data_IF_171894405072
#
_entry.id   IF_171894405072
#
_cell.length_a   1.000
_cell.length_b   1.000
_cell.length_c   1.000
_cell.angle_alpha   90.00
_cell.angle_beta   90.00
_cell.angle_gamma   90.00
#
_symmetry.space_group_name_H-M   'P 1'
#
loop_
_entity.id
_entity.type
_entity.pdbx_description
1 polymer ?
#
# COMPACT_ATOMS: atom_id res chain seq x y z
N UNK A 1 -4.21 21.47 3.10
CA UNK A 1 -4.33 19.84 3.99
C UNK A 1 -2.74 19.86 4.90
N UNK A 2 -1.55 19.56 4.21
CA UNK A 2 0.22 19.52 4.77
C UNK A 2 0.11 20.12 5.81
N UNK A 3 -0.52 21.87 6.41
CA UNK A 3 -0.26 22.25 6.89
C UNK A 3 -1.15 22.17 8.20
N UNK A 4 -2.03 21.97 7.98
CA UNK A 4 -3.25 21.48 9.13
C UNK A 4 -2.67 19.99 9.90
N UNK A 5 -2.10 19.06 9.01
CA UNK A 5 -1.58 17.78 9.61
C UNK A 5 -0.42 18.06 10.23
N UNK A 6 0.52 18.86 10.10
CA UNK A 6 1.35 19.49 10.58
C UNK A 6 1.63 19.89 12.14
N UNK A 7 -0.18 21.03 11.88
CA UNK A 7 -0.26 21.53 13.49
C UNK A 7 -0.97 20.60 13.95
N UNK A 8 -1.68 19.51 13.45
CA UNK A 8 -2.19 18.72 14.81
C UNK A 8 -1.34 17.25 15.12
N UNK A 9 -0.07 17.55 14.60
CA UNK A 9 0.72 16.01 14.52
C UNK A 9 1.98 16.53 14.30
N UNK A 10 2.45 17.71 15.46
CA UNK A 10 3.85 18.31 15.42
C UNK A 10 4.94 17.07 15.43
N UNK A 11 6.17 17.77 14.41
CA UNK A 11 6.49 17.07 13.74
C UNK A 11 7.54 16.19 14.39
N UNK A 12 8.53 16.50 15.82
CA UNK A 12 8.99 15.64 16.54
C UNK A 12 8.54 15.37 17.30
N UNK A 13 6.90 15.41 18.20
CA UNK A 13 6.12 14.74 18.80
C UNK A 13 5.66 13.86 18.55
N UNK A 14 5.29 14.06 16.72
CA UNK A 14 4.65 12.66 16.48
C UNK A 14 5.71 11.51 15.88
N UNK A 15 7.00 12.05 15.24
CA UNK A 15 8.08 11.15 14.99
C UNK A 15 7.92 10.49 15.98
N UNK A 16 8.76 10.76 17.33
CA UNK A 16 8.64 10.46 18.67
C UNK A 16 8.11 8.88 19.03
N UNK A 17 6.72 9.71 19.34
CA UNK A 17 5.21 8.77 19.15
C UNK A 17 5.28 7.82 18.95
N UNK A 18 5.49 7.81 17.37
CA UNK A 18 5.85 6.83 16.32
C UNK A 18 6.49 5.81 16.31
N UNK A 19 7.60 6.00 16.50
CA UNK A 19 9.01 5.34 17.08
C UNK A 19 8.93 4.15 17.99
N UNK A 20 8.27 5.09 19.31
CA UNK A 20 7.71 4.58 20.96
C UNK A 20 6.78 3.23 20.86
N UNK A 21 5.76 3.55 19.50
CA UNK A 21 4.40 2.70 19.33
C UNK A 21 5.08 1.54 18.64
N UNK A 22 5.75 1.85 17.77
CA UNK A 22 6.23 1.22 16.56
C UNK A 22 5.85 1.07 15.45
N UNK A 23 4.74 2.02 15.58
CA UNK A 23 4.16 2.71 14.36
C UNK A 23 3.00 2.34 14.39
N UNK A 24 2.44 2.00 15.28
CA UNK A 24 0.81 1.34 15.54
C UNK A 24 -0.02 2.54 15.38
N UNK A 25 -0.81 2.46 14.21
CA UNK A 25 -1.56 3.57 13.43
C UNK A 25 -2.97 4.02 14.60
N UNK A 26 -3.32 2.81 14.80
CA UNK A 26 -4.62 3.13 16.30
C UNK A 26 -4.07 3.68 17.51
N UNK A 27 -2.86 3.02 17.68
CA UNK A 27 -2.54 4.10 19.16
C UNK A 27 -2.08 5.31 18.73
N UNK A 28 -1.44 5.69 17.36
CA UNK A 28 -1.66 7.19 17.06
C UNK A 28 -2.23 8.03 16.70
N UNK A 29 -3.18 7.21 15.95
CA UNK A 29 -4.90 8.37 15.98
C UNK A 29 -5.30 8.50 16.99
N UNK A 30 -5.88 7.49 18.44
CA UNK A 30 -6.01 8.24 19.22
C UNK A 30 -5.23 9.27 19.89
N UNK A 31 -4.12 9.21 20.08
CA UNK A 31 -3.02 9.53 21.19
C UNK A 31 -3.35 11.42 20.97
N UNK A 32 -3.42 11.38 19.09
CA UNK A 32 -3.26 12.96 18.40
C UNK A 32 -4.95 13.10 17.82
N UNK A 33 -5.74 12.39 18.13
CA UNK A 33 -7.01 12.76 17.92
C UNK A 33 -7.34 13.12 16.25
N UNK A 34 -6.70 12.42 15.43
CA UNK A 34 -6.41 12.16 13.84
C UNK A 34 -7.61 10.81 13.29
N UNK A 35 -7.95 10.67 12.24
CA UNK A 35 -8.32 9.55 11.43
C UNK A 35 -7.26 8.77 11.16
N UNK A 36 -7.46 7.88 11.07
CA UNK A 36 -6.33 6.61 10.19
C UNK A 36 -5.58 7.04 9.64
N UNK A 37 -6.26 7.19 8.34
CA UNK A 37 -5.68 8.12 7.03
C UNK A 37 -4.85 9.20 7.36
N UNK A 38 -5.12 10.31 7.90
CA UNK A 38 -4.40 11.30 8.33
C UNK A 38 -3.11 11.07 9.42
N UNK A 39 -2.98 10.03 10.57
CA UNK A 39 -1.98 8.71 10.85
C UNK A 39 -1.11 8.49 9.69
N UNK A 40 -1.86 7.61 8.48
CA UNK A 40 -0.53 6.85 7.41
C UNK A 40 -0.42 8.31 7.29
N UNK A 41 -1.27 9.51 6.47
CA UNK A 41 -0.61 10.38 5.58
C UNK A 41 1.34 11.18 6.32
N UNK A 42 0.66 11.14 7.70
CA UNK A 42 1.81 12.26 8.37
C UNK A 42 2.86 10.90 8.62
N UNK A 43 2.91 9.83 8.65
CA UNK A 43 4.01 9.01 8.57
C UNK A 43 4.81 8.93 7.63
N UNK A 44 4.05 9.32 6.35
CA UNK A 44 5.08 9.05 4.87
C UNK A 44 5.19 10.76 4.52
N UNK A 45 5.26 11.62 5.44
CA UNK A 45 5.96 12.93 5.40
C UNK A 45 7.06 13.06 6.55
N UNK A 46 7.57 12.05 7.25
CA UNK A 46 8.51 12.54 8.34
C UNK A 46 10.01 12.51 7.41
N UNK A 47 10.43 13.17 7.22
CA UNK A 47 11.43 13.36 5.52
C UNK A 47 11.94 14.63 6.51
N UNK A 48 11.93 15.04 7.42
CA UNK A 48 13.03 15.97 7.48
C UNK A 48 14.81 16.16 8.13
N UNK A 49 15.46 16.62 7.22
CA UNK A 49 16.97 16.48 7.17
C UNK A 49 17.52 16.45 8.81
N UNK A 50 18.28 15.44 9.32
CA UNK A 50 18.55 15.46 10.59
C UNK A 50 17.36 14.62 11.93
N UNK A 51 16.22 14.53 11.30
CA UNK A 51 15.08 13.99 11.57
C UNK A 51 14.13 12.84 11.63
N UNK A 52 14.60 12.26 10.35
CA UNK A 52 14.29 11.06 9.53
C UNK A 52 12.78 10.36 10.35
N UNK A 53 11.83 9.71 10.44
CA UNK A 53 11.24 8.61 10.06
C UNK A 53 11.73 7.49 9.41
N UNK A 54 10.78 6.30 9.28
CA UNK A 54 11.41 5.35 8.12
C UNK A 54 10.34 6.03 7.50
N UNK A 55 11.17 5.49 6.26
CA UNK A 55 10.96 6.23 4.60
C UNK A 55 9.39 5.17 4.43
N UNK A 56 8.27 5.71 4.20
CA UNK A 56 7.06 5.01 3.85
C UNK A 56 6.75 5.29 2.88
N UNK A 57 5.82 4.53 1.69
CA UNK A 57 4.79 5.04 1.06
C UNK A 57 3.76 5.28 1.53
N UNK A 58 2.14 5.49 0.73
CA UNK A 58 1.65 5.79 1.30
C UNK A 58 0.66 6.39 0.06
N UNK A 59 -0.47 5.42 -0.20
CA UNK A 59 -1.81 5.67 -1.01
C UNK A 59 -2.90 4.99 -0.47
N UNK A 60 -3.36 6.15 -1.63
CA UNK A 60 -5.59 5.38 -1.34
C UNK A 60 -5.94 5.14 -2.41
N UNK A 61 -6.72 3.63 -2.39
CA UNK A 61 -7.44 2.72 -3.41
C UNK A 61 -8.50 2.98 -3.24
N UNK A 62 -9.48 3.37 -4.33
CA UNK A 62 -10.61 2.80 -4.35
C UNK A 62 -11.60 1.26 -4.82
N UNK A 63 -12.92 1.40 -5.25
CA UNK A 63 -13.28 -0.24 -5.36
C UNK A 63 -12.61 -0.65 -6.62
N UNK A 64 -12.69 0.61 -7.20
CA UNK A 64 -12.34 0.16 -8.98
C UNK A 64 -10.48 0.28 -9.05
N UNK A 65 -9.89 0.09 -7.64
CA UNK A 65 -8.60 -0.08 -8.06
C UNK A 65 -7.79 1.43 -8.25
N UNK A 66 -8.32 3.00 -8.38
CA UNK A 66 -8.01 3.81 -8.26
C UNK A 66 -7.05 4.44 -7.69
N UNK A 67 -5.77 4.34 -7.58
CA UNK A 67 -5.19 5.24 -6.76
C UNK A 67 -5.63 6.81 -6.82
N UNK A 68 -6.38 7.35 -5.56
CA UNK A 68 -6.72 8.93 -5.95
C UNK A 68 -5.83 9.51 -5.02
N UNK A 69 -5.19 8.86 -4.12
CA UNK A 69 -3.77 9.76 -3.68
C UNK A 69 -2.27 8.86 -3.21
N UNK A 70 -1.36 9.83 -3.41
CA UNK A 70 0.15 9.20 -3.53
C UNK A 70 0.74 9.83 -2.72
N UNK A 71 1.87 9.62 -1.79
CA UNK A 71 2.53 10.36 -1.41
C UNK A 71 4.00 8.83 -1.24
N UNK A 72 5.25 9.15 -1.73
CA UNK A 72 6.38 8.20 -1.15
C UNK A 72 7.37 8.65 -1.23
N UNK A 73 8.42 8.38 0.30
CA UNK A 73 9.21 8.31 0.68
C UNK A 73 10.59 7.37 0.27
N UNK A 74 9.62 6.02 -0.61
CA UNK A 74 10.07 4.83 -0.47
C UNK A 74 10.79 4.95 -2.00
N UNK A 75 11.71 3.54 -2.78
CA UNK A 75 11.60 3.62 -4.16
C UNK A 75 10.63 3.26 -4.87
N UNK A 76 9.88 3.03 -4.09
CA UNK A 76 8.04 2.37 -4.65
C UNK A 76 7.49 3.17 -5.39
N UNK A 77 7.55 3.29 -6.87
CA UNK A 77 7.01 3.81 -7.91
C UNK A 77 5.70 3.51 -7.89
N UNK A 78 4.63 4.43 -7.57
CA UNK A 78 3.21 3.53 -7.73
C UNK A 78 3.18 4.24 -9.30
N UNK A 79 2.78 3.11 -10.28
CA UNK A 79 3.22 3.23 -11.76
C UNK A 79 1.51 5.12 -12.05
N UNK A 80 2.13 5.62 -12.72
CA UNK A 80 0.98 7.03 -13.06
C UNK A 80 -0.35 6.48 -13.27
N UNK A 81 -0.17 5.60 -13.85
CA UNK A 81 -1.39 4.98 -14.58
C UNK A 81 -1.49 3.58 -14.21
N UNK A 82 -2.44 3.22 -12.97
CA UNK A 82 -2.55 1.80 -12.77
C UNK A 82 -1.79 1.79 -10.88
N UNK A 83 -2.13 0.63 -10.45
CA UNK A 83 -1.78 0.66 -8.99
C UNK A 83 -2.56 -0.99 -8.78
N UNK A 84 -2.21 -1.88 -9.58
CA UNK A 84 -3.45 -2.82 -10.62
C UNK A 84 -3.10 -4.19 -11.10
N UNK A 85 -2.27 -4.89 -9.37
CA UNK A 85 -1.63 -5.70 -9.14
C UNK A 85 -2.94 -6.46 -8.95
N UNK A 86 -3.55 -7.12 -9.12
CA UNK A 86 -4.49 -7.92 -7.71
C UNK A 86 -4.18 -8.83 -6.98
N UNK A 87 -3.03 -8.98 -7.06
CA UNK A 87 -1.86 -9.69 -5.73
C UNK A 87 -1.55 -8.48 -4.58
N UNK A 88 -1.80 -7.52 -4.77
CA UNK A 88 -1.49 -6.35 -3.97
C UNK A 88 -2.78 -5.90 -2.78
N UNK A 89 -2.62 -6.17 -1.32
CA UNK A 89 -3.62 -6.75 -0.76
C UNK A 89 -4.72 -5.58 -0.27
N UNK A 90 -3.78 -4.02 -0.80
CA UNK A 90 -4.69 -2.95 -1.19
C UNK A 90 -6.30 -3.55 -1.52
N UNK A 91 -6.32 -4.45 -2.56
CA UNK A 91 -7.60 -4.80 -3.44
C UNK A 91 -8.57 -5.15 -2.35
N UNK A 92 -7.83 -6.71 -1.14
CA UNK A 92 -8.88 -6.85 -0.55
C UNK A 92 -9.39 -5.61 0.56
N UNK A 93 -8.40 -5.23 0.83
CA UNK A 93 -9.11 -4.18 1.85
C UNK A 93 -10.02 -3.31 1.65
N UNK A 94 -9.91 -2.78 -0.35
CA UNK A 94 -10.84 -2.16 0.29
C UNK A 94 -12.36 -2.95 0.14
N UNK A 95 -12.32 -4.32 -0.38
CA UNK A 95 -13.93 -4.68 -0.26
C UNK A 95 -14.18 -5.56 1.31
N UNK A 96 -13.25 -5.39 1.77
CA UNK A 96 -13.14 -5.83 3.42
C UNK A 96 -13.07 -4.75 4.39
N UNK A 97 -14.37 -3.60 4.91
CA UNK A 97 -13.57 -2.33 5.70
C UNK A 97 -13.53 -2.66 6.93
N UNK A 98 -12.89 -2.18 7.73
CA UNK A 98 -12.76 -1.92 8.65
C UNK A 98 -11.24 -3.14 9.51
N UNK A 99 -10.80 -3.91 8.29
CA UNK A 99 -10.04 -4.71 9.00
C UNK A 99 -8.65 -4.75 8.55
N UNK A 100 -7.68 -4.54 9.34
CA UNK A 100 -6.06 -4.54 8.72
C UNK A 100 -5.70 -5.81 8.44
N UNK A 101 -5.28 -5.88 7.55
CA UNK A 101 -4.43 -6.36 6.58
C UNK A 101 -3.12 -6.30 6.27
N UNK A 102 -1.78 -7.56 6.20
CA UNK A 102 -0.99 -6.86 6.45
C UNK A 102 -0.55 -8.10 5.10
N UNK A 103 0.86 -7.53 4.28
CA UNK A 103 1.32 -8.26 3.47
C UNK A 103 3.27 -8.08 3.18
N UNK A 104 3.51 -8.94 3.30
CA UNK A 104 5.07 -9.14 2.59
C UNK A 104 5.24 -9.30 0.98
N UNK A 105 5.42 -8.28 0.28
CA UNK A 105 5.28 -7.92 -0.67
C UNK A 105 6.67 -8.10 -1.96
N UNK A 106 6.90 -8.25 -3.05
CA UNK A 106 8.40 -8.47 -3.49
C UNK A 106 8.09 -7.67 -5.00
N UNK A 107 8.74 -6.44 -5.20
CA UNK A 107 8.41 -5.80 -6.82
C UNK A 107 9.32 -6.49 -7.56
N UNK A 108 9.63 -6.39 -8.85
CA UNK A 108 9.97 -6.66 -9.75
C UNK A 108 11.52 -6.60 -10.07
N UNK A 109 11.86 -5.71 -9.64
CA UNK A 109 13.13 -5.49 -9.18
C UNK A 109 13.67 -6.11 -7.72
N UNK A 110 13.11 -6.59 -7.20
CA UNK A 110 13.28 -7.64 -6.09
C UNK A 110 13.47 -6.80 -4.95
N UNK A 111 13.15 -5.43 -4.54
CA UNK A 111 12.78 -4.77 -3.64
C UNK A 111 11.20 -5.38 -2.97
N UNK A 112 11.95 -5.62 -1.49
CA UNK A 112 10.90 -6.30 -0.68
C UNK A 112 10.55 -5.18 0.39
N UNK A 113 9.14 -5.27 0.31
CA UNK A 113 8.25 -4.39 1.03
C UNK A 113 7.29 -4.78 2.20
N UNK A 114 7.49 -4.48 3.45
CA UNK A 114 6.43 -4.80 4.59
C UNK A 114 4.89 -3.86 3.98
N UNK A 115 3.79 -4.33 4.27
CA UNK A 115 2.54 -3.59 3.69
C UNK A 115 1.54 -3.87 4.74
N UNK A 116 1.01 -2.76 5.43
CA UNK A 116 -0.30 -2.37 6.00
C UNK A 116 -1.33 -1.78 5.14
N UNK A 117 -2.59 -2.24 5.03
CA UNK A 117 -3.87 -1.83 4.33
C UNK A 117 -4.96 -1.50 5.14
N UNK A 118 -6.07 -1.11 5.18
CA UNK A 118 -7.05 -0.53 5.55
C UNK A 118 -7.86 -0.50 5.24
N UNK A 119 -8.93 -0.82 4.88
CA UNK A 119 -10.57 -0.61 4.19
C UNK A 119 -10.97 0.28 5.16
N UNK A 120 -11.73 1.99 4.68
CA UNK A 120 -12.19 2.82 5.24
C UNK A 120 -13.51 2.92 4.98
N UNK A 121 -14.85 3.42 5.70
CA UNK A 121 -15.93 4.18 4.73
C UNK A 121 -15.95 5.11 5.36
N UNK A 122 -16.30 6.26 4.32
CA UNK A 122 -16.72 7.30 5.10
C UNK A 122 -18.06 7.79 4.80
N UNK A 123 -19.05 7.86 5.75
CA UNK A 123 -20.39 7.70 5.48
C UNK A 123 -21.12 9.48 5.15
N UNK A 124 -21.91 8.99 4.30
CA UNK A 124 -22.68 9.56 4.09
C UNK A 124 -23.76 10.46 4.57
N UNK A 125 -23.95 11.51 4.28
CA UNK A 125 -25.01 13.25 4.94
C UNK A 125 -26.96 12.45 5.13
N UNK A 126 -27.24 10.71 4.37
CA UNK A 126 -28.09 10.73 4.44
C UNK A 126 -28.39 8.82 3.99
N UNK A 127 -29.55 8.12 4.87
CA UNK A 127 -29.34 7.04 4.43
C UNK A 127 -29.35 5.87 2.82
N UNK A 128 -30.07 7.33 2.03
CA UNK A 128 -30.49 7.42 0.46
C UNK A 128 -29.00 7.38 -0.52
N UNK A 129 -27.70 7.60 0.55
CA UNK A 129 -26.69 7.86 -0.53
C UNK A 129 -25.40 7.43 0.16
N UNK A 130 -25.01 6.07 -1.00
CA UNK A 130 -24.19 5.30 -1.02
C UNK A 130 -22.89 5.76 0.17
N UNK A 131 -22.13 5.00 1.51
CA UNK A 131 -20.98 5.83 1.52
C UNK A 131 -19.88 5.61 0.74
N UNK A 132 -18.68 6.41 1.05
CA UNK A 132 -17.56 6.26 0.29
C UNK A 132 -16.66 5.39 0.54
N UNK A 133 -16.48 4.23 0.16
CA UNK A 133 -15.22 2.69 0.57
C UNK A 133 -14.27 3.50 -0.39
N UNK A 134 -12.97 3.04 0.21
CA UNK A 134 -11.74 3.35 0.02
C UNK A 134 -10.82 2.73 0.82
N UNK A 135 -9.84 2.19 0.12
CA UNK A 135 -8.43 1.60 1.55
C UNK A 135 -6.93 2.54 1.62
N UNK A 136 -6.47 2.59 2.50
CA UNK A 136 -5.33 3.05 2.65
C UNK A 136 -4.45 2.10 2.73
N UNK A 137 -3.13 2.21 2.44
CA UNK A 137 -1.74 1.92 2.20
C UNK A 137 -0.78 2.15 2.94
N UNK A 138 -0.14 1.65 3.74
CA UNK A 138 1.07 2.23 4.26
C UNK A 138 2.01 1.21 4.25
N UNK A 139 3.66 1.47 4.02
CA UNK A 139 4.29 0.19 3.69
C UNK A 139 5.65 1.06 3.32
N UNK A 140 6.73 0.42 4.26
CA UNK A 140 8.10 0.55 4.47
C UNK A 140 9.00 -0.51 3.55
N UNK A 141 10.32 -0.32 3.31
CA UNK A 141 11.10 -1.53 2.84
C UNK A 141 11.39 -2.55 4.35
N UNK A 142 11.66 -3.74 3.52
CA UNK A 142 11.70 -4.92 4.43
C UNK A 142 12.86 -4.54 5.95
N UNK A 143 13.50 -3.96 5.60
CA UNK A 143 15.22 -3.65 6.24
C UNK A 143 14.41 -2.83 7.80
N UNK A 144 12.95 -2.12 7.58
CA UNK A 144 12.48 -1.12 8.32
C UNK A 144 11.16 -2.08 9.61
N UNK A 145 11.20 -3.49 8.80
CA UNK A 145 9.92 -4.17 9.85
C UNK A 145 10.19 -4.45 11.33
N UNK A 146 11.28 -4.83 11.94
CA UNK A 146 11.44 -4.27 13.33
C UNK A 146 10.65 -3.14 13.84
N UNK A 147 10.74 -1.98 13.19
CA UNK A 147 10.11 -0.78 14.01
C UNK A 147 8.77 -0.67 13.40
N UNK A 148 8.23 -1.85 12.53
CA UNK A 148 6.56 -1.71 12.20
C UNK A 148 5.96 -2.42 13.06
N UNK A 149 4.90 -2.55 13.59
CA UNK A 149 4.11 -3.08 14.56
C UNK A 149 3.10 -4.19 13.62
N UNK A 150 3.02 -3.85 12.23
CA UNK A 150 2.52 -5.00 11.34
C UNK A 150 3.25 -6.03 10.86
N UNK A 151 4.59 -5.62 10.85
CA UNK A 151 5.31 -6.99 10.36
C UNK A 151 5.41 -8.23 11.51
N UNK A 152 4.77 -8.24 12.54
CA UNK A 152 4.68 -8.82 13.63
C UNK A 152 4.08 -9.89 13.60
N UNK A 153 3.26 -9.70 12.21
CA UNK A 153 2.33 -11.09 11.61
C UNK A 153 2.85 -11.63 10.73
N UNK A 154 4.01 -10.98 9.99
CA UNK A 154 4.49 -11.34 8.96
C UNK A 154 5.97 -12.03 9.05
N UNK A 155 6.49 -12.92 8.66
CA UNK A 155 7.69 -13.54 8.71
C UNK A 155 8.79 -12.67 7.87
N UNK A 156 9.53 -11.59 8.11
CA UNK A 156 10.46 -10.82 7.28
C UNK A 156 11.52 -11.85 6.95
N UNK A 157 12.09 -11.87 6.13
CA UNK A 157 13.31 -12.79 5.24
C UNK A 157 12.44 -14.15 4.99
N UNK A 158 11.31 -14.62 5.18
CA UNK A 158 10.50 -15.25 4.79
C UNK A 158 9.56 -15.17 2.98
N UNK A 159 9.05 -16.18 2.74
CA UNK A 159 7.97 -16.19 1.61
C UNK A 159 7.84 -14.12 1.30
N UNK A 160 8.13 -14.00 -0.06
CA UNK A 160 7.29 -12.50 -0.30
C UNK A 160 6.28 -12.90 -1.25
N UNK A 161 5.13 -12.03 -1.39
CA UNK A 161 3.97 -11.92 -2.22
C UNK A 161 4.82 -11.32 -3.64
N UNK A 162 5.37 -12.18 -4.61
CA UNK A 162 5.40 -11.01 -5.72
C UNK A 162 4.26 -10.49 -6.92
N UNK A 163 4.64 -9.18 -6.57
CA UNK A 163 4.05 -8.30 -7.28
C UNK A 163 4.83 -7.59 -8.40
N UNK A 164 3.43 -6.93 -9.06
CA UNK A 164 3.72 -6.00 -9.82
C UNK A 164 3.32 -4.49 -9.97
N UNK A 165 3.53 -3.97 -10.27
CA UNK A 165 3.03 -2.26 -10.49
C UNK A 165 1.90 -2.32 -11.45
N UNK A 166 1.41 -3.27 -12.48
CA UNK A 166 0.57 -3.27 -13.56
C UNK A 166 0.93 -4.54 -14.75
N UNK A 167 -0.26 -4.99 -14.65
CA UNK A 167 -0.10 -5.79 -15.51
C UNK A 167 1.11 -5.84 -17.35
N UNK A 168 0.35 -4.51 -17.96
CA UNK A 168 0.57 -3.89 -18.92
C UNK A 168 2.03 -3.96 -19.07
N UNK A 169 2.49 -3.75 -17.89
CA UNK A 169 4.53 -2.89 -17.71
C UNK A 169 4.82 -3.84 -16.91
N UNK A 170 4.27 -5.26 -15.90
CA UNK A 170 4.73 -5.97 -15.03
C UNK A 170 5.68 -7.34 -15.96
N UNK A 171 7.02 -7.59 -15.65
CA UNK A 171 7.97 -8.37 -16.30
C UNK A 171 7.83 -9.47 -15.91
N UNK A 172 6.69 -10.20 -15.18
CA UNK A 172 7.14 -11.84 -14.24
C UNK A 172 6.18 -12.53 -15.44
N UNK A 173 6.59 -13.32 -16.04
CA UNK A 173 6.52 -14.24 -17.16
C UNK A 173 5.83 -15.70 -16.42
N UNK A 174 5.64 -15.82 -15.20
CA UNK A 174 5.22 -16.72 -14.12
C UNK A 174 3.78 -16.74 -13.38
N UNK A 175 2.77 -15.40 -13.58
CA UNK A 175 1.61 -14.87 -13.27
C UNK A 175 0.54 -15.04 -13.35
N UNK A 176 0.19 -16.81 -12.61
CA UNK A 176 -1.09 -16.85 -13.09
C UNK A 176 -2.54 -15.97 -12.87
N UNK A 177 -2.21 -14.55 -12.23
CA UNK A 177 -3.02 -13.23 -11.85
C UNK A 177 -3.11 -12.32 -12.91
N UNK A 178 -2.25 -12.65 -14.11
CA UNK A 178 -2.08 -11.88 -15.12
C UNK A 178 -3.19 -11.96 -15.98
N UNK A 179 -3.93 -10.24 -16.22
CA UNK A 179 -5.07 -10.13 -16.31
C UNK A 179 -4.45 -9.36 -18.24
N UNK A 180 -3.58 -8.75 -18.53
CA UNK A 180 -2.95 -8.67 -19.78
C UNK A 180 -1.12 -8.57 -20.18
N UNK A 181 -1.11 -8.56 -21.20
CA UNK A 181 0.17 -9.29 -21.63
C UNK A 181 0.83 -7.43 -21.76
N UNK A 182 2.40 -7.61 -21.31
CA UNK A 182 3.14 -6.13 -21.00
C UNK A 182 2.77 -5.61 -22.63
N UNK A 183 2.70 -4.42 -22.95
CA UNK A 183 2.43 -3.50 -23.94
C UNK A 183 3.39 -3.69 -24.77
N UNK A 184 4.80 -3.80 -24.49
CA UNK A 184 5.91 -4.16 -25.44
C UNK A 184 6.79 -5.50 -25.72
N UNK A 185 5.79 -6.36 -25.48
CA UNK A 185 6.01 -8.04 -25.79
C UNK A 185 5.38 -8.33 -26.70
N UNK A 186 6.27 -9.49 -27.38
CA UNK A 186 5.60 -10.32 -28.74
C UNK A 186 4.66 -11.64 -28.04
N UNK A 187 3.35 -11.09 -28.04
CA UNK A 187 2.34 -12.77 -27.34
C UNK A 187 2.91 -13.50 -27.95
N UNK A 188 2.77 -14.55 -27.86
CA UNK A 188 2.82 -16.25 -28.15
C UNK A 188 1.41 -16.32 -27.75
N UNK A 189 0.70 -17.59 -28.61
CA UNK A 189 -0.26 -18.11 -28.23
C UNK A 189 -0.22 -19.51 -28.63
N UNK A 190 -0.25 -20.91 -28.03
CA UNK A 190 -0.51 -22.05 -28.58
C UNK A 190 -1.93 -22.58 -28.45
N UNK A 191 -1.99 -23.08 -29.61
CA UNK A 191 -3.42 -23.35 -29.42
C UNK A 191 -3.83 -24.91 -28.80
N UNK A 192 -2.66 -25.80 -28.61
CA UNK A 192 -2.79 -27.01 -27.79
C UNK A 192 -2.29 -27.05 -27.06
N UNK A 193 -2.37 -25.42 -26.05
CA UNK A 193 -1.80 -25.58 -24.67
C UNK A 193 -3.01 -24.88 -23.74
N UNK A 194 -3.53 -25.49 -22.94
CA UNK A 194 -4.59 -24.50 -22.09
C UNK A 194 -4.03 -24.10 -20.50
N UNK A 195 -3.69 -23.08 -20.12
CA UNK A 195 -2.73 -22.34 -19.61
C UNK A 195 -4.12 -21.61 -18.65
N UNK A 196 -3.73 -21.30 -17.20
CA UNK A 196 -4.45 -19.93 -16.68
C UNK A 196 -4.42 -18.90 -17.30
N UNK A 197 -3.35 -18.17 -17.99
CA UNK A 197 -3.30 -17.47 -18.83
C UNK A 197 -3.26 -17.92 -20.66
N UNK A 198 -3.42 -17.25 -21.34
CA UNK A 198 -4.43 -17.80 -22.52
C UNK A 198 -2.79 -17.40 -23.37
N UNK A 199 -1.80 -16.50 -22.66
CA UNK A 199 -0.93 -16.59 -23.80
C UNK A 199 0.51 -16.19 -22.82
N UNK A 200 1.50 -16.68 -23.31
CA UNK A 200 2.97 -16.20 -23.20
C UNK A 200 3.28 -15.20 -24.09
N UNK A 201 4.63 -14.36 -23.00
CA UNK A 201 5.21 -13.09 -23.97
C UNK A 201 7.07 -12.97 -23.27
#
# INVERSE_FOLDING_TARGET
>A
NYAAGALLMPYSHFRDSARALRHDIDRLRQRFGTSFEQACHRLSTLQRPGAQGIPFFFCRVDMAGNITKRHSATRLEFARFGGACPLWVVHEAVAIPDRILTQLAETPDGARYVIMAKGLVKPSASYDRPPRRYAVALGCEESHAAEFVYADGLRPGGLATPIGSSCRICPRSDCDQRAFPPAASEIRIDPDIRAPVPYSF
#
